data_IF_839778559817
#
_entry.id   IF_839778559817
#
_cell.length_a   1.000
_cell.length_b   1.000
_cell.length_c   1.000
_cell.angle_alpha   90.00
_cell.angle_beta   90.00
_cell.angle_gamma   90.00
#
_symmetry.space_group_name_H-M   'P 1'
#
loop_
_entity.id
_entity.type
_entity.pdbx_description
1 polymer ?
#
# COMPACT_ATOMS: atom_id res chain seq x y z
N UNK A 1 25.68 16.19 -2.57
CA UNK A 1 25.23 16.54 -0.99
C UNK A 1 23.76 16.65 -1.70
N UNK A 2 23.43 16.87 -3.00
CA UNK A 2 21.59 16.42 -3.13
C UNK A 2 21.38 15.48 -3.07
N UNK A 3 22.03 14.39 -2.77
CA UNK A 3 21.37 12.81 -2.92
C UNK A 3 21.08 12.63 -1.87
N UNK A 4 21.99 13.34 -0.60
CA UNK A 4 21.84 12.58 0.39
C UNK A 4 20.31 13.38 1.23
N UNK A 5 19.68 14.81 0.42
CA UNK A 5 18.49 15.22 0.75
C UNK A 5 17.01 14.32 0.38
N UNK A 6 17.25 13.36 -0.46
CA UNK A 6 16.43 12.53 -1.05
C UNK A 6 16.08 11.60 0.09
N UNK A 7 17.73 11.29 0.71
CA UNK A 7 17.21 9.56 1.42
C UNK A 7 16.45 10.54 3.18
N UNK A 8 16.79 11.57 3.71
CA UNK A 8 16.40 12.23 4.71
C UNK A 8 14.61 12.49 4.24
N UNK A 9 14.18 12.99 3.46
CA UNK A 9 13.20 13.03 2.90
C UNK A 9 12.18 11.69 3.49
N UNK A 10 12.51 10.43 2.26
CA UNK A 10 11.87 9.27 2.63
C UNK A 10 12.30 8.76 4.29
N UNK A 11 13.23 9.10 5.06
CA UNK A 11 13.61 8.65 5.82
C UNK A 11 11.95 9.77 7.03
N UNK A 12 12.00 10.72 6.63
CA UNK A 12 10.78 11.81 7.50
C UNK A 12 9.31 11.11 7.25
N UNK A 13 9.17 10.23 6.24
CA UNK A 13 8.41 9.41 5.89
C UNK A 13 7.79 8.19 6.86
N UNK A 14 9.35 7.42 7.28
CA UNK A 14 9.11 6.64 8.29
C UNK A 14 9.15 6.74 9.70
N UNK A 15 9.45 7.99 9.88
CA UNK A 15 9.12 8.71 11.49
C UNK A 15 7.72 9.19 11.62
N UNK A 16 6.70 8.05 11.28
CA UNK A 16 5.53 8.35 12.16
C UNK A 16 5.69 8.32 13.74
N UNK A 17 5.01 9.22 14.20
CA UNK A 17 5.29 9.18 15.91
C UNK A 17 4.52 8.20 16.22
N UNK A 18 5.60 7.08 16.44
CA UNK A 18 4.70 6.34 17.50
C UNK A 18 4.00 7.31 19.32
N UNK A 19 3.09 7.54 18.99
CA UNK A 19 2.08 8.14 19.98
C UNK A 19 2.47 6.88 20.91
N UNK A 20 3.06 7.64 21.95
CA UNK A 20 3.11 6.81 23.11
C UNK A 20 1.97 7.00 24.06
N UNK A 21 1.55 5.43 24.07
CA UNK A 21 0.20 5.66 25.28
C UNK A 21 0.18 6.48 26.14
N UNK A 22 -0.96 7.32 26.41
CA UNK A 22 -1.80 7.55 27.19
C UNK A 22 -3.20 7.30 27.32
N UNK A 23 -3.73 6.29 28.10
CA UNK A 23 -4.45 4.79 28.56
C UNK A 23 -6.25 5.67 28.38
N UNK A 24 -6.84 4.73 27.66
CA UNK A 24 -8.27 4.71 27.93
C UNK A 24 -8.52 3.37 28.32
N UNK A 25 -8.64 2.18 29.68
CA UNK A 25 -9.31 1.00 29.60
C UNK A 25 -9.97 0.60 28.62
N UNK A 26 -10.28 -0.87 28.74
CA UNK A 26 -11.30 -1.91 28.12
C UNK A 26 -12.78 -1.08 28.30
N UNK A 27 -12.85 -0.97 27.34
CA UNK A 27 -13.97 -1.66 26.27
C UNK A 27 -14.45 -0.96 25.16
N UNK A 28 -14.20 -1.75 24.17
CA UNK A 28 -14.74 -1.18 22.36
C UNK A 28 -13.57 -2.44 21.55
N UNK A 29 -13.83 -3.58 21.56
CA UNK A 29 -14.22 -4.35 20.56
C UNK A 29 -14.60 -4.05 19.10
N UNK A 30 -14.70 -2.43 18.55
CA UNK A 30 -15.54 -1.87 17.71
C UNK A 30 -14.44 -1.03 16.71
N UNK A 31 -14.31 -2.00 15.71
CA UNK A 31 -13.98 -1.53 14.38
C UNK A 31 -12.60 -1.14 14.26
N UNK A 32 -11.24 -2.15 14.39
CA UNK A 32 -10.04 -2.14 13.51
C UNK A 32 -10.22 -2.09 12.27
N UNK A 33 -11.41 -2.31 11.79
CA UNK A 33 -11.38 -2.46 10.36
C UNK A 33 -10.87 -0.97 9.69
N UNK A 34 -12.14 0.31 10.17
CA UNK A 34 -11.80 1.40 9.93
C UNK A 34 -9.67 2.05 9.78
N UNK A 35 -8.92 1.71 11.03
CA UNK A 35 -7.59 1.97 11.21
C UNK A 35 -7.01 1.04 10.19
N UNK A 36 -7.13 0.01 9.68
CA UNK A 36 -6.69 -0.59 8.78
C UNK A 36 -6.88 -0.16 7.69
N UNK A 37 -7.85 0.25 7.03
CA UNK A 37 -8.49 1.08 5.86
C UNK A 37 -7.81 2.13 5.73
N UNK A 38 -7.49 3.28 6.98
CA UNK A 38 -6.50 4.76 7.45
C UNK A 38 -5.27 4.20 6.27
N UNK A 39 -4.94 3.01 7.12
CA UNK A 39 -3.59 2.64 6.56
C UNK A 39 -3.26 2.23 5.47
N UNK A 40 -4.46 2.05 4.40
CA UNK A 40 -4.41 1.41 3.00
C UNK A 40 -4.42 2.52 2.35
N UNK A 41 -4.99 4.00 2.54
CA UNK A 41 -4.94 5.16 2.33
C UNK A 41 -3.83 5.87 2.60
N UNK A 42 -3.45 5.46 3.85
CA UNK A 42 -1.81 6.24 3.85
C UNK A 42 -0.97 5.48 2.52
N UNK A 43 -0.93 4.10 2.62
CA UNK A 43 -0.28 3.72 1.32
C UNK A 43 -0.50 3.83 -0.26
N UNK A 44 -1.87 4.22 -0.10
CA UNK A 44 -2.14 5.01 -1.60
C UNK A 44 -1.29 6.02 -2.10
N UNK A 45 -1.70 7.04 -1.12
CA UNK A 45 -0.80 7.98 -1.22
C UNK A 45 0.83 7.95 -1.58
N UNK A 46 1.39 6.94 -0.52
CA UNK A 46 2.78 6.63 -0.67
C UNK A 46 2.92 6.14 -2.13
N UNK A 47 2.09 5.06 -2.83
CA UNK A 47 2.38 4.56 -4.20
C UNK A 47 1.84 5.43 -5.31
N UNK A 48 1.08 6.05 -5.02
CA UNK A 48 1.14 7.85 -6.19
C UNK A 48 3.02 7.99 -6.55
N UNK A 49 2.65 8.69 -4.57
CA UNK A 49 4.09 9.97 -5.20
C UNK A 49 5.01 9.19 -5.65
N UNK A 50 5.08 7.30 -5.18
CA UNK A 50 6.37 6.62 -5.97
C UNK A 50 6.23 6.59 -7.03
N UNK A 51 4.85 6.16 -7.78
CA UNK A 51 5.29 6.21 -9.44
C UNK A 51 5.06 7.07 -9.90
N UNK A 52 5.32 8.06 -9.79
CA UNK A 52 5.56 9.44 -10.84
C UNK A 52 6.96 10.01 -10.43
N UNK A 53 7.22 9.50 -9.35
CA UNK A 53 8.95 9.77 -9.24
C UNK A 53 9.81 8.68 -10.27
N UNK A 54 8.64 7.32 -10.00
CA UNK A 54 9.73 6.07 -11.07
C UNK A 54 9.74 6.76 -12.39
N UNK A 55 8.29 7.48 -12.70
CA UNK A 55 8.28 8.17 -13.71
C UNK A 55 9.34 8.77 -14.50
N UNK A 56 9.04 10.18 -13.86
CA UNK A 56 10.10 11.28 -13.82
C UNK A 56 11.59 10.54 -14.27
N UNK A 57 11.97 9.39 -13.16
CA UNK A 57 13.65 8.96 -13.54
C UNK A 57 13.80 8.31 -14.59
N UNK A 58 12.53 7.25 -15.12
CA UNK A 58 12.76 6.87 -16.11
C UNK A 58 12.90 7.58 -17.67
N UNK A 59 11.98 8.66 -17.60
CA UNK A 59 11.86 10.06 -18.72
C UNK A 59 13.07 10.60 -18.81
N UNK A 60 14.09 10.66 -17.54
CA UNK A 60 15.75 11.32 -17.17
C UNK A 60 17.21 10.27 -17.72
N UNK A 61 16.77 8.50 -17.32
CA UNK A 61 17.96 7.82 -17.55
C UNK A 61 17.80 7.45 -19.12
N UNK A 62 19.07 8.10 -19.68
CA UNK A 62 19.27 7.30 -20.92
C UNK A 62 19.82 5.41 -21.01
N UNK A 63 19.85 5.05 -20.04
CA UNK A 63 19.84 3.29 -19.97
C UNK A 63 18.75 2.60 -20.20
N UNK A 64 18.49 1.94 -21.71
CA UNK A 64 17.38 1.38 -21.81
C UNK A 64 16.86 0.39 -20.97
N UNK A 65 17.54 -0.40 -20.58
CA UNK A 65 17.51 -1.58 -19.62
C UNK A 65 16.48 -1.03 -18.14
N UNK A 66 17.42 0.43 -17.55
CA UNK A 66 16.87 0.81 -16.39
C UNK A 66 15.70 1.37 -16.55
N UNK A 67 15.42 2.36 -17.94
CA UNK A 67 14.21 2.93 -18.30
C UNK A 67 13.04 1.93 -18.12
N UNK A 68 13.36 0.52 -18.75
CA UNK A 68 12.12 -0.19 -18.73
C UNK A 68 11.95 -0.90 -17.31
N UNK A 69 12.79 -1.15 -16.45
CA UNK A 69 12.76 -1.65 -14.91
C UNK A 69 11.93 -0.59 -14.13
N UNK A 70 12.25 0.75 -14.74
CA UNK A 70 11.49 1.83 -13.70
C UNK A 70 9.89 1.99 -14.13
N UNK A 71 9.84 1.86 -15.53
CA UNK A 71 8.61 2.04 -16.22
C UNK A 71 7.90 0.93 -15.60
N UNK A 72 8.52 -0.25 -15.23
CA UNK A 72 7.66 -1.35 -14.63
C UNK A 72 7.11 -1.20 -13.16
N UNK A 73 8.31 -0.43 -12.52
CA UNK A 73 7.66 -0.61 -11.11
C UNK A 73 6.90 0.82 -11.20
N UNK A 74 7.21 1.27 -11.78
CA UNK A 74 5.68 2.99 -11.99
C UNK A 74 4.74 2.33 -11.98
N UNK A 75 4.16 1.38 -13.17
CA UNK A 75 3.18 0.27 -13.34
C UNK A 75 2.88 0.01 -12.63
N UNK A 76 3.63 -0.85 -11.94
CA UNK A 76 3.05 -2.00 -10.41
C UNK A 76 2.47 -0.35 -9.87
N UNK A 77 3.41 0.82 -9.38
CA UNK A 77 3.05 1.60 -8.53
C UNK A 77 1.68 1.92 -8.37
N UNK A 78 1.64 1.84 -9.90
CA UNK A 78 -0.07 2.88 -10.01
C UNK A 78 -1.21 1.64 -10.13
N UNK A 79 -1.05 0.40 -10.72
CA UNK A 79 -2.14 -0.37 -10.74
C UNK A 79 -1.75 -1.00 -9.22
N UNK A 80 -1.38 -1.44 -8.38
CA UNK A 80 -1.73 -1.12 -6.74
C UNK A 80 -2.34 -0.05 -6.26
N UNK A 81 -1.79 0.95 -6.73
CA UNK A 81 -2.78 2.52 -6.04
C UNK A 81 -4.25 2.02 -6.87
N UNK A 82 -4.24 1.51 -8.06
CA UNK A 82 -5.92 1.44 -8.33
C UNK A 82 -6.56 0.62 -7.44
N UNK A 83 -6.06 -0.71 -7.28
CA UNK A 83 -6.65 -1.85 -6.55
C UNK A 83 -6.79 -0.84 -4.85
N UNK A 84 -5.90 -0.66 -4.20
CA UNK A 84 -6.26 0.00 -3.07
C UNK A 84 -7.41 1.08 -2.92
N UNK A 85 -7.51 1.70 -4.13
CA UNK A 85 -8.61 2.95 -4.27
C UNK A 85 -9.78 2.50 -4.30
N UNK A 86 -9.68 1.28 -4.65
CA UNK A 86 -11.08 0.31 -4.96
C UNK A 86 -11.69 0.18 -4.06
N UNK A 87 -10.81 -0.56 -3.46
CA UNK A 87 -10.63 -1.25 -1.22
C UNK A 87 -11.24 -0.21 -0.73
N UNK A 88 -11.24 1.17 -0.36
CA UNK A 88 -11.07 2.14 -0.01
C UNK A 88 -12.25 2.67 -0.57
N UNK A 89 -12.58 3.03 -1.46
CA UNK A 89 -13.98 3.58 -1.87
C UNK A 89 -15.18 2.23 -1.54
N UNK A 90 -15.13 1.20 -1.79
CA UNK A 90 -16.29 0.08 -1.18
C UNK A 90 -16.45 0.13 0.38
N UNK A 91 -15.57 0.35 1.11
CA UNK A 91 -15.10 0.75 2.71
C UNK A 91 -15.89 1.79 3.22
N UNK A 92 -16.05 2.79 2.56
CA UNK A 92 -16.30 4.15 2.43
C UNK A 92 -17.76 3.66 2.43
N UNK A 93 -18.17 3.29 1.72
CA UNK A 93 -19.73 3.39 0.95
C UNK A 93 -20.17 2.15 2.65
N UNK A 94 -19.49 1.46 2.65
CA UNK A 94 -20.30 0.01 3.71
C UNK A 94 -20.34 0.95 4.90
N UNK A 95 -19.19 1.81 5.41
CA UNK A 95 -18.80 2.55 6.98
C UNK A 95 -20.49 3.23 6.70
N UNK A 96 -20.84 4.03 5.35
CA UNK A 96 -21.79 4.71 5.56
C UNK A 96 -23.18 4.55 5.93
N UNK A 97 -23.53 3.12 5.14
CA UNK A 97 -24.40 2.23 5.52
C UNK A 97 -24.15 1.63 6.46
N UNK A 98 -23.93 1.13 7.14
CA UNK A 98 -23.49 0.20 8.04
C UNK A 98 -24.12 1.27 9.74
N UNK A 99 -24.13 2.62 9.65
CA UNK A 99 -24.45 3.54 10.39
C UNK A 99 -26.36 3.05 10.31
N UNK A 100 -26.57 3.28 9.19
CA UNK A 100 -28.25 3.02 9.11
C UNK A 100 -28.79 1.39 9.32
N UNK A 101 -29.12 1.51 10.52
CA UNK A 101 -29.57 0.13 11.61
C UNK A 101 -29.85 -1.52 11.67
N UNK A 102 -30.27 -1.24 9.90
CA UNK A 102 -30.43 -3.00 9.48
C UNK A 102 -29.47 -3.45 8.10
N UNK A 103 -28.43 -4.05 8.33
CA UNK A 103 -28.04 -4.28 7.02
C UNK A 103 -26.34 -5.23 7.30
N UNK A 104 -26.83 -6.51 6.85
CA UNK A 104 -26.38 -7.75 6.55
C UNK A 104 -26.11 -7.74 4.97
N UNK A 105 -24.96 -6.13 4.56
CA UNK A 105 -25.09 -5.74 3.22
C UNK A 105 -24.39 -6.99 2.44
N UNK A 106 -24.77 -6.55 1.43
CA UNK A 106 -24.41 -7.66 0.32
C UNK A 106 -23.09 -6.90 -0.15
N UNK A 107 -23.23 -5.70 -0.13
CA UNK A 107 -21.21 -5.14 0.31
C UNK A 107 -20.49 -5.07 0.85
N UNK A 108 -20.74 -5.80 2.05
CA UNK A 108 -19.92 -6.79 3.24
C UNK A 108 -18.91 -7.91 2.50
N UNK A 109 -20.04 -8.57 1.39
CA UNK A 109 -19.93 -9.52 1.42
C UNK A 109 -18.43 -9.71 0.00
N UNK A 110 -19.17 -8.50 -1.10
CA UNK A 110 -18.06 -8.13 -1.71
C UNK A 110 -17.02 -7.26 -1.64
N UNK A 111 -16.95 -6.36 -0.24
CA UNK A 111 -15.42 -6.25 -0.13
C UNK A 111 -14.71 -7.28 0.16
N UNK A 112 -15.16 -8.18 1.36
CA UNK A 112 -14.20 -9.34 1.63
C UNK A 112 -14.18 -9.94 0.52
N UNK A 113 -14.84 -10.16 -0.79
CA UNK A 113 -14.26 -10.89 -1.73
C UNK A 113 -13.16 -10.12 -2.68
N UNK A 114 -13.59 -8.84 -2.45
CA UNK A 114 -12.64 -7.81 -3.64
C UNK A 114 -11.15 -8.09 -2.51
N UNK A 115 -11.62 -8.23 -1.31
CA UNK A 115 -10.24 -7.95 -0.09
C UNK A 115 -9.30 -9.66 -0.32
N UNK A 116 -9.57 -10.58 -0.68
CA UNK A 116 -9.83 -11.74 -0.61
C UNK A 116 -8.75 -11.59 -1.98
N UNK A 117 -9.02 -11.52 -3.18
CA UNK A 117 -8.85 -11.26 -4.77
C UNK A 117 -7.30 -10.04 -4.47
N UNK A 118 -7.51 -9.32 -4.14
CA UNK A 118 -6.50 -8.36 -3.85
C UNK A 118 -4.95 -9.32 -3.30
N UNK A 119 -5.58 -9.92 -1.98
CA UNK A 119 -4.42 -9.89 -1.25
C UNK A 119 -3.76 -10.90 -1.87
N UNK A 120 -4.15 -12.03 -2.79
CA UNK A 120 -3.67 -12.86 -3.63
C UNK A 120 -2.71 -11.54 -4.48
N UNK A 121 -2.96 -11.17 -5.43
CA UNK A 121 -3.00 -10.70 -6.44
C UNK A 121 -1.47 -9.51 -5.90
N UNK A 122 -1.67 -8.70 -4.74
CA UNK A 122 -0.36 -8.16 -4.04
C UNK A 122 0.63 -9.08 -3.47
N UNK A 123 0.08 -10.58 -3.40
CA UNK A 123 1.49 -11.51 -3.23
C UNK A 123 1.89 -11.84 -4.67
N UNK A 124 1.69 -11.74 -5.24
CA UNK A 124 1.84 -11.82 -6.86
C UNK A 124 2.92 -11.08 -7.07
N UNK A 125 2.81 -9.72 -6.94
CA UNK A 125 3.36 -8.43 -7.17
C UNK A 125 4.53 -7.89 -6.31
N UNK A 126 4.43 -8.46 -4.68
CA UNK A 126 5.17 -9.18 -3.94
C UNK A 126 6.55 -10.01 -4.25
N UNK A 127 6.34 -10.88 -5.41
CA UNK A 127 7.19 -12.14 -5.76
C UNK A 127 7.82 -11.49 -7.10
N UNK A 128 7.46 -10.73 -7.67
CA UNK A 128 7.83 -9.72 -8.92
C UNK A 128 9.03 -9.04 -8.13
N UNK A 129 8.88 -7.98 -6.86
CA UNK A 129 9.55 -7.07 -6.67
C UNK A 129 10.66 -7.78 -5.69
N UNK A 130 10.37 -8.73 -5.37
CA UNK A 130 11.69 -9.68 -4.68
C UNK A 130 12.80 -10.22 -5.20
N UNK A 131 12.00 -10.78 -6.93
CA UNK A 131 12.53 -11.14 -7.88
C UNK A 131 13.85 -9.78 -8.63
N UNK A 132 13.23 -8.87 -8.52
CA UNK A 132 13.84 -7.37 -9.21
C UNK A 132 15.03 -6.96 -7.68
N UNK A 133 15.03 -7.33 -6.66
CA UNK A 133 15.68 -7.24 -5.42
C UNK A 133 16.87 -8.32 -5.44
N UNK A 134 16.34 -9.51 -6.03
CA UNK A 134 17.65 -10.59 -5.75
C UNK A 134 18.02 -10.30 -7.51
N UNK A 135 17.62 -10.38 -8.21
CA UNK A 135 18.19 -10.23 -9.83
C UNK A 135 19.39 -9.78 -10.05
N UNK A 136 18.66 -8.25 -9.60
CA UNK A 136 19.12 -7.03 -10.05
C UNK A 136 20.68 -6.68 -9.29
N UNK A 137 21.82 -6.08 -10.53
CA UNK A 137 22.88 -5.43 -10.00
C UNK A 137 22.82 -3.93 -9.79
N UNK A 138 22.28 -3.52 -9.81
CA UNK A 138 21.43 -1.89 -9.84
C UNK A 138 21.11 -1.38 -8.53
N UNK A 139 22.00 -0.77 -7.76
CA UNK A 139 21.71 -0.40 -6.21
C UNK A 139 20.84 0.19 -6.01
N UNK A 140 20.57 1.10 -7.07
CA UNK A 140 19.63 2.13 -6.84
C UNK A 140 17.70 1.41 -7.05
N UNK A 141 17.97 0.56 -8.67
CA UNK A 141 16.83 0.12 -8.50
C UNK A 141 16.62 -1.28 -7.39
N UNK A 142 17.47 -1.74 -7.04
CA UNK A 142 17.23 -2.53 -5.37
C UNK A 142 16.56 -1.78 -4.57
N UNK A 143 17.39 -0.66 -4.28
CA UNK A 143 16.75 0.32 -3.23
C UNK A 143 15.22 0.71 -3.64
N UNK A 144 15.27 0.88 -4.53
CA UNK A 144 13.64 1.16 -5.19
C UNK A 144 12.80 0.38 -4.88
N UNK A 145 12.90 -0.97 -5.16
CA UNK A 145 12.50 -2.17 -5.17
C UNK A 145 11.95 -2.82 -3.73
N UNK A 146 13.10 -2.49 -2.99
CA UNK A 146 12.65 -2.48 -1.25
C UNK A 146 11.80 -2.14 -0.40
N UNK A 147 11.88 -0.55 -0.83
CA UNK A 147 10.64 0.80 -0.68
C UNK A 147 9.30 0.29 -0.98
N UNK A 148 9.29 -0.52 -2.22
CA UNK A 148 7.72 -0.87 -2.52
C UNK A 148 7.50 -2.28 -2.03
N UNK A 149 8.64 -3.06 -2.03
CA UNK A 149 8.01 -4.38 -1.43
C UNK A 149 7.64 -3.77 0.34
N UNK A 150 8.07 -2.90 0.77
CA UNK A 150 7.74 -2.44 2.60
C UNK A 150 5.98 -2.13 2.08
N UNK A 151 5.97 -1.22 1.07
CA UNK A 151 4.69 -0.81 0.92
C UNK A 151 3.47 -1.77 0.90
N UNK A 152 3.85 -3.20 -0.08
CA UNK A 152 3.21 -4.87 -0.20
C UNK A 152 2.81 -5.15 0.76
N UNK A 153 4.15 -5.17 1.66
CA UNK A 153 3.82 -5.83 2.98
C UNK A 153 2.55 -5.48 4.07
N UNK A 154 2.60 -4.00 4.00
CA UNK A 154 2.06 -3.26 5.17
C UNK A 154 0.50 -3.65 4.83
N UNK A 155 -0.16 -3.35 3.18
CA UNK A 155 -0.92 -4.02 2.40
C UNK A 155 -1.21 -5.17 2.92
N UNK A 156 -0.64 -5.94 2.51
CA UNK A 156 -0.66 -7.23 2.76
C UNK A 156 -1.30 -7.81 4.21
N UNK A 157 -0.81 -7.05 5.19
CA UNK A 157 -1.02 -7.19 6.76
C UNK A 157 -2.30 -6.37 6.77
N UNK A 158 -2.60 -5.59 6.09
CA UNK A 158 -3.75 -4.86 6.50
C UNK A 158 -5.28 -5.54 5.59
N UNK A 159 -4.80 -6.18 4.50
CA UNK A 159 -5.84 -6.71 3.86
C UNK A 159 -6.30 -8.47 5.14
N UNK A 160 -4.73 -8.79 5.41
CA UNK A 160 -5.56 -9.90 6.21
C UNK A 160 -6.01 -9.80 7.30
N UNK A 161 -5.79 -8.24 7.62
CA UNK A 161 -6.91 -7.47 9.43
C UNK A 161 -8.10 -7.60 9.01
N UNK A 162 -8.38 -6.91 7.66
CA UNK A 162 -9.65 -6.64 7.43
C UNK A 162 -10.51 -8.12 6.72
N UNK A 163 -10.09 -8.85 6.30
CA UNK A 163 -10.31 -10.31 6.05
C UNK A 163 -10.65 -11.09 7.39
N UNK A 164 -9.96 -11.25 8.91
CA UNK A 164 -10.65 -11.85 9.64
C UNK A 164 -11.32 -10.75 10.34
N UNK A 165 -11.39 -9.94 10.27
CA UNK A 165 -12.76 -8.61 11.02
C UNK A 165 -13.95 -8.76 9.83
N UNK A 166 -14.11 -9.12 8.70
CA UNK A 166 -15.10 -8.97 8.07
C UNK A 166 -16.18 -10.61 7.81
N UNK A 167 -15.54 -11.51 8.99
CA UNK A 167 -15.77 -12.89 9.01
C UNK A 167 -17.28 -12.68 9.00
#
# INVERSE_FOLDING_TARGET
>A
MRNFFLIILLVSIICIPVSAKCGESETSQKSNIAHSFKKLSEVESALKTMGVNLDNIAGSDSTPDRTFALQDLANLCRTSRLQVHGLNSIYSVISIVKNEKRFETKEAKELKQKSIFANHDFRRRQVFVNDIVIKTSDQKLKDLAYILEAQLNIILKQLKLINIELK
#
